data_IF_717585464439
#
_entry.id   IF_717585464439
#
_cell.length_a   1.000
_cell.length_b   1.000
_cell.length_c   1.000
_cell.angle_alpha   90.00
_cell.angle_beta   90.00
_cell.angle_gamma   90.00
#
_symmetry.space_group_name_H-M   'P 1'
#
loop_
_entity.id
_entity.type
_entity.pdbx_description
1 polymer ?
#
# COMPACT_ATOMS: atom_id res chain seq x y z
N UNK A 1 -19.93 -19.71 15.04
CA UNK A 1 -19.92 -20.13 13.50
C UNK A 1 -20.31 -18.44 12.96
N UNK A 2 -20.84 -17.87 13.49
CA UNK A 2 -21.21 -16.58 13.15
C UNK A 2 -19.67 -15.37 12.66
N UNK A 3 -18.72 -16.22 13.61
CA UNK A 3 -17.57 -15.99 13.76
C UNK A 3 -16.73 -16.14 12.48
N UNK A 4 -16.87 -17.26 11.71
CA UNK A 4 -16.46 -18.11 10.76
C UNK A 4 -16.35 -17.01 9.51
N UNK A 5 -17.88 -16.29 9.35
CA UNK A 5 -17.82 -16.02 7.91
C UNK A 5 -17.01 -14.09 8.32
N UNK A 6 -17.61 -13.55 9.55
CA UNK A 6 -16.54 -12.48 9.75
C UNK A 6 -14.38 -12.66 9.70
N UNK A 7 -14.26 -13.93 9.96
CA UNK A 7 -13.04 -14.22 9.93
C UNK A 7 -12.77 -13.99 8.36
N UNK A 8 -13.28 -15.14 7.54
CA UNK A 8 -13.10 -15.18 6.25
C UNK A 8 -13.22 -13.29 5.62
N UNK A 9 -14.19 -13.02 5.54
CA UNK A 9 -14.30 -11.54 5.28
C UNK A 9 -12.99 -11.10 5.55
N UNK A 10 -12.31 -11.06 6.53
CA UNK A 10 -11.10 -10.35 7.40
C UNK A 10 -10.13 -11.01 6.60
N UNK A 11 -10.09 -12.17 6.14
CA UNK A 11 -8.81 -13.12 5.55
C UNK A 11 -8.87 -12.41 4.09
N UNK A 12 -10.28 -12.56 3.39
CA UNK A 12 -10.32 -11.88 2.35
C UNK A 12 -9.56 -10.00 2.00
N UNK A 13 -9.93 -9.21 3.37
CA UNK A 13 -9.50 -7.71 3.23
C UNK A 13 -8.07 -8.32 3.31
N UNK A 14 -7.65 -8.82 3.94
CA UNK A 14 -5.90 -8.77 4.16
C UNK A 14 -5.22 -9.39 3.03
N UNK A 15 -5.77 -10.05 2.29
CA UNK A 15 -5.13 -10.88 0.78
C UNK A 15 -5.06 -9.77 -0.33
N UNK A 16 -6.39 -8.86 -0.31
CA UNK A 16 -6.75 -7.70 -1.10
C UNK A 16 -5.45 -6.76 -0.43
N UNK A 17 -5.16 -6.56 0.94
CA UNK A 17 -4.10 -5.61 0.83
C UNK A 17 -2.61 -5.95 1.00
N UNK A 18 -2.53 -7.23 0.66
CA UNK A 18 -1.29 -7.30 0.41
C UNK A 18 -0.77 -7.65 -0.95
N UNK A 19 -2.10 -7.92 -1.79
CA UNK A 19 -1.94 -7.56 -3.58
C UNK A 19 -1.83 -6.64 -3.90
N UNK A 20 -2.33 -5.27 -3.33
CA UNK A 20 -2.32 -3.85 -3.30
C UNK A 20 -1.18 -3.74 -3.22
N UNK A 21 -0.70 -3.67 -1.79
CA UNK A 21 0.95 -3.55 -1.22
C UNK A 21 1.93 -3.54 -1.99
N UNK A 22 1.86 -4.96 -2.66
CA UNK A 22 2.70 -5.70 -3.43
C UNK A 22 3.14 -4.84 -4.90
N UNK A 23 1.72 -4.64 -5.54
CA UNK A 23 1.58 -4.40 -6.84
C UNK A 23 2.18 -2.65 -7.07
N UNK A 24 1.44 -1.97 -5.92
CA UNK A 24 1.95 -0.34 -5.45
C UNK A 24 3.65 -0.37 -5.61
N UNK A 25 3.95 -1.05 -4.53
CA UNK A 25 5.50 -1.44 -4.35
C UNK A 25 6.16 -1.43 -5.54
N UNK A 26 5.59 -2.86 -6.55
CA UNK A 26 6.12 -2.83 -7.85
C UNK A 26 6.22 -1.49 -8.52
N UNK A 27 5.35 -0.73 -8.69
CA UNK A 27 5.13 0.40 -9.48
C UNK A 27 6.07 1.41 -9.06
N UNK A 28 6.05 1.84 -8.10
CA UNK A 28 6.97 3.02 -7.10
C UNK A 28 8.31 2.43 -7.74
N UNK A 29 8.96 1.15 -7.62
CA UNK A 29 10.38 0.52 -7.96
C UNK A 29 11.05 0.77 -9.35
N UNK A 30 9.79 0.47 -10.01
CA UNK A 30 9.91 0.52 -11.63
C UNK A 30 10.25 2.19 -12.22
N UNK A 31 9.23 2.98 -11.37
CA UNK A 31 9.63 4.46 -11.66
C UNK A 31 10.61 5.18 -11.27
N UNK A 32 11.12 4.42 -9.88
CA UNK A 32 12.71 4.50 -9.08
C UNK A 32 13.89 4.34 -10.31
N UNK A 33 13.40 3.35 -11.04
CA UNK A 33 14.25 2.56 -11.87
C UNK A 33 14.66 2.98 -13.60
N UNK A 34 13.64 3.75 -13.91
CA UNK A 34 13.02 4.40 -14.71
C UNK A 34 13.58 5.98 -15.00
N UNK A 35 13.27 6.37 -13.61
CA UNK A 35 13.80 7.68 -13.35
C UNK A 35 15.02 8.00 -12.82
N UNK A 36 15.75 6.92 -12.31
CA UNK A 36 17.20 6.41 -11.14
C UNK A 36 16.91 7.44 -10.02
N UNK A 37 16.19 7.85 -9.51
CA UNK A 37 15.46 8.33 -8.10
C UNK A 37 14.17 8.01 -7.94
N UNK A 38 13.62 8.41 -6.43
CA UNK A 38 13.04 8.25 -5.96
C UNK A 38 11.74 9.43 -5.77
N UNK A 39 10.61 9.67 -5.63
CA UNK A 39 9.40 10.64 -5.58
C UNK A 39 10.35 11.87 -4.98
N UNK A 40 10.50 11.68 -3.84
CA UNK A 40 11.33 12.86 -3.36
C UNK A 40 12.33 13.92 -3.82
N UNK A 41 13.33 13.37 -4.58
CA UNK A 41 14.34 13.17 -5.89
C UNK A 41 14.14 14.05 -6.62
N UNK A 42 12.33 13.45 -7.59
CA UNK A 42 11.99 13.61 -8.52
C UNK A 42 11.33 15.22 -8.68
N UNK A 43 10.93 15.18 -7.39
CA UNK A 43 10.28 16.26 -6.85
C UNK A 43 11.21 17.43 -6.97
N UNK A 44 11.80 17.15 -6.21
CA UNK A 44 13.39 17.97 -6.15
C UNK A 44 14.04 18.39 -7.55
N UNK A 45 13.93 17.62 -8.64
CA UNK A 45 14.72 17.63 -9.82
C UNK A 45 13.67 18.69 -11.05
N UNK A 46 12.15 18.28 -10.75
CA UNK A 46 11.40 18.69 -11.42
C UNK A 46 11.35 20.63 -11.11
N UNK A 47 11.20 20.96 -9.84
CA UNK A 47 11.76 22.08 -9.21
C UNK A 47 12.65 22.90 -9.86
N UNK A 48 13.71 21.79 -9.73
CA UNK A 48 15.20 23.11 -10.21
C UNK A 48 15.60 22.61 -12.10
N UNK A 49 14.48 22.09 -12.74
CA UNK A 49 14.54 21.79 -13.64
C UNK A 49 14.94 20.66 -14.62
N UNK A 50 15.94 19.89 -13.53
CA UNK A 50 16.36 18.98 -13.84
C UNK A 50 16.02 17.59 -14.55
N UNK A 51 14.58 17.76 -14.87
CA UNK A 51 13.22 16.40 -14.63
C UNK A 51 12.26 16.82 -15.84
N UNK A 52 12.37 16.46 -16.60
CA UNK A 52 11.22 16.04 -17.74
C UNK A 52 10.18 15.29 -17.25
N UNK A 53 9.10 15.31 -16.99
CA UNK A 53 8.19 14.78 -16.52
C UNK A 53 6.76 14.71 -16.85
N UNK A 54 5.69 13.30 -17.81
CA UNK A 54 4.16 14.25 -17.46
C UNK A 54 3.34 14.57 -16.27
N UNK A 55 2.54 15.27 -16.72
CA UNK A 55 1.80 15.79 -15.22
C UNK A 55 1.35 14.63 -14.86
N UNK A 56 0.14 14.00 -15.66
CA UNK A 56 -0.05 12.82 -15.13
C UNK A 56 0.35 11.53 -14.89
N UNK A 57 1.48 11.28 -15.31
CA UNK A 57 3.12 10.16 -14.40
C UNK A 57 3.63 10.61 -13.62
N UNK A 58 3.58 11.98 -13.44
CA UNK A 58 3.88 12.56 -11.70
C UNK A 58 2.78 12.81 -10.72
N UNK A 59 1.45 12.77 -11.29
CA UNK A 59 0.16 12.71 -10.42
C UNK A 59 0.21 11.36 -9.91
N UNK A 60 0.31 10.28 -10.94
CA UNK A 60 0.18 8.57 -10.48
C UNK A 60 1.18 8.19 -9.91
N UNK A 61 2.55 8.75 -9.93
CA UNK A 61 3.57 8.47 -9.01
C UNK A 61 3.42 9.33 -7.60
N UNK A 62 2.98 10.22 -7.20
CA UNK A 62 2.32 10.99 -5.92
C UNK A 62 0.89 9.95 -5.34
N UNK A 63 0.17 10.07 -5.82
CA UNK A 63 -0.81 8.78 -5.37
C UNK A 63 -0.62 7.46 -5.07
N UNK A 64 0.45 6.66 -6.18
CA UNK A 64 0.67 5.43 -5.11
C UNK A 64 1.92 5.75 -4.11
N UNK A 65 2.39 6.52 -4.33
CA UNK A 65 3.69 7.33 -3.10
C UNK A 65 2.66 7.45 -1.60
N UNK A 66 1.50 7.91 -1.84
CA UNK A 66 0.93 8.59 -1.05
C UNK A 66 -0.64 7.25 -0.57
N UNK A 67 -0.45 6.72 -1.36
CA UNK A 67 -1.71 5.16 -0.82
C UNK A 67 -0.44 4.57 0.05
N UNK A 68 0.60 3.62 -0.36
CA UNK A 68 1.51 3.27 0.20
C UNK A 68 1.35 2.93 1.64
N UNK A 69 1.49 4.16 2.33
CA UNK A 69 1.40 3.96 3.78
C UNK A 69 0.16 3.57 4.29
N UNK A 70 -0.92 4.08 3.55
CA UNK A 70 -2.36 4.14 3.76
C UNK A 70 -3.22 2.43 4.03
N UNK A 71 -2.15 1.66 2.79
CA UNK A 71 -2.78 0.05 2.90
C UNK A 71 -2.13 -0.34 3.67
N UNK A 72 -0.48 -0.07 4.10
CA UNK A 72 0.28 -0.74 4.71
C UNK A 72 -0.41 -1.00 6.24
N UNK A 73 -1.02 0.70 6.17
CA UNK A 73 -1.81 0.77 7.87
C UNK A 73 -3.00 0.18 8.00
N UNK A 74 -4.14 -0.45 7.09
CA UNK A 74 -4.89 -0.72 7.12
C UNK A 74 -4.69 -2.63 7.04
N UNK A 75 -3.64 -2.88 6.48
CA UNK A 75 -3.34 -4.61 6.54
C UNK A 75 -3.15 -4.52 8.33
N UNK A 76 -2.42 -3.39 8.70
CA UNK A 76 -2.00 -3.87 10.50
C UNK A 76 -3.38 -3.79 10.75
N UNK A 77 -4.69 -2.79 10.68
CA UNK A 77 -5.43 -3.12 11.76
C UNK A 77 -6.30 -4.25 11.42
N UNK A 78 -6.41 -5.06 9.86
CA UNK A 78 -6.84 -6.09 9.77
C UNK A 78 -6.22 -7.62 10.81
N UNK A 79 -5.22 -7.26 10.82
CA UNK A 79 -4.31 -8.52 10.72
C UNK A 79 -4.75 -7.88 12.93
N UNK A 80 -5.28 -6.91 13.10
CA UNK A 80 -5.04 -6.79 14.75
C UNK A 80 -5.98 -7.23 14.97
N UNK A 81 -7.82 -6.73 14.10
CA UNK A 81 -8.67 -7.39 14.32
C UNK A 81 -8.98 -8.85 14.14
N UNK A 82 -8.10 -9.95 13.11
CA UNK A 82 -8.16 -11.26 13.24
C UNK A 82 -7.65 -11.61 14.53
N UNK A 83 -6.48 -11.24 14.72
CA UNK A 83 -5.60 -11.62 16.21
C UNK A 83 -6.30 -11.91 17.36
N UNK A 84 -7.03 -10.82 17.61
CA UNK A 84 -8.28 -10.52 18.53
C UNK A 84 -9.31 -11.59 18.36
N UNK A 85 -9.53 -11.93 17.17
CA UNK A 85 -10.81 -12.77 17.21
C UNK A 85 -10.43 -13.97 17.79
N UNK A 86 -9.24 -14.91 17.28
CA UNK A 86 -8.74 -15.50 17.39
C UNK A 86 -8.11 -15.97 18.85
N UNK A 87 -8.03 -14.97 20.06
CA UNK A 87 -7.49 -14.77 20.59
C UNK A 87 -9.08 -15.11 21.57
N UNK A 88 -9.91 -14.24 21.51
CA UNK A 88 -10.90 -14.30 21.48
C UNK A 88 -12.02 -15.82 21.66
N UNK A 89 -11.87 -16.62 20.49
CA UNK A 89 -12.28 -17.94 20.19
C UNK A 89 -11.53 -18.81 20.97
N UNK A 90 -10.15 -18.54 21.47
CA UNK A 90 -9.79 -19.61 22.30
C UNK A 90 -9.66 -19.99 23.35
N UNK A 91 -10.40 -18.82 23.70
CA UNK A 91 -10.91 -18.78 25.59
C UNK A 91 -11.73 -19.96 25.65
N UNK A 92 -13.02 -19.76 24.91
CA UNK A 92 -13.98 -21.19 25.24
C UNK A 92 -13.44 -22.50 24.47
#
# INVERSE_FOLDING_TARGET
>A
MHTDEYEISLAREINVCIRVIKQTQMKLAQRQQLFGMDLPQASKALNEGRLVIERQELADWRDDFEALPQWEQRLEQYREALATMRISASRF
#
